data_IF_488212865377
#
_entry.id   IF_488212865377
#
_cell.length_a   1.000
_cell.length_b   1.000
_cell.length_c   1.000
_cell.angle_alpha   90.00
_cell.angle_beta   90.00
_cell.angle_gamma   90.00
#
_symmetry.space_group_name_H-M   'P 1'
#
loop_
_entity.id
_entity.type
_entity.pdbx_description
1 polymer ?
#
# COMPACT_ATOMS: atom_id res chain seq x y z
N UNK A 1 14.71 -17.26 -13.65
CA UNK A 1 14.34 -16.26 -13.59
C UNK A 1 14.15 -15.94 -12.04
N UNK A 2 15.43 -15.84 -11.11
CA UNK A 2 16.26 -15.23 -9.73
C UNK A 2 15.41 -13.79 -9.38
N UNK A 3 14.62 -13.64 -8.52
CA UNK A 3 14.54 -11.89 -7.98
C UNK A 3 15.25 -12.01 -6.94
N UNK A 4 16.07 -10.82 -6.61
CA UNK A 4 16.26 -10.42 -5.04
C UNK A 4 15.39 -9.56 -5.09
N UNK A 5 14.36 -9.69 -3.51
CA UNK A 5 13.80 -9.12 -2.72
C UNK A 5 15.13 -8.63 -2.08
N UNK A 6 14.13 -6.78 -1.90
CA UNK A 6 14.68 -6.21 -1.23
C UNK A 6 14.34 -5.12 0.27
N UNK A 7 14.50 -4.64 0.76
CA UNK A 7 13.95 -3.41 1.91
C UNK A 7 13.04 -4.17 2.44
N UNK A 8 12.65 -6.02 2.69
CA UNK A 8 11.79 -6.53 3.17
C UNK A 8 11.59 -6.51 4.22
N UNK A 9 10.14 -5.60 4.64
CA UNK A 9 9.46 -5.47 5.90
C UNK A 9 8.62 -6.53 6.50
N UNK A 10 8.48 -6.99 7.91
CA UNK A 10 6.89 -7.94 7.66
C UNK A 10 6.50 -7.73 9.16
N UNK A 11 5.58 -8.19 9.68
CA UNK A 11 4.63 -8.65 10.77
C UNK A 11 4.84 -10.49 10.59
N UNK A 12 5.54 -10.55 11.76
CA UNK A 12 5.20 -12.18 11.81
C UNK A 12 4.81 -12.98 10.03
N UNK A 13 4.33 -13.91 10.45
CA UNK A 13 3.66 -14.67 9.54
C UNK A 13 2.63 -14.00 8.51
N UNK A 14 2.01 -13.07 8.67
CA UNK A 14 0.64 -12.31 8.47
C UNK A 14 1.18 -11.45 7.17
N UNK A 15 2.41 -10.76 7.03
CA UNK A 15 2.75 -10.07 6.25
C UNK A 15 4.09 -9.49 5.51
N UNK A 16 4.28 -9.50 4.03
CA UNK A 16 5.89 -8.96 3.89
C UNK A 16 5.59 -7.89 2.93
N UNK A 17 6.08 -6.66 2.67
CA UNK A 17 5.97 -6.03 2.01
C UNK A 17 7.49 -5.82 1.61
N UNK A 18 8.13 -5.00 0.05
CA UNK A 18 9.17 -5.01 -0.59
C UNK A 18 9.28 -4.30 -1.75
N UNK A 19 10.47 -4.20 -2.43
CA UNK A 19 10.79 -4.17 -3.87
C UNK A 19 11.44 -5.33 -4.43
N UNK A 20 10.82 -5.25 -5.72
CA UNK A 20 11.77 -6.55 -6.80
C UNK A 20 12.66 -5.46 -7.34
N UNK A 21 14.39 -5.28 -6.88
CA UNK A 21 14.82 -4.53 -7.67
C UNK A 21 15.80 -5.73 -8.20
N UNK A 22 16.91 -5.27 -8.93
CA UNK A 22 17.88 -6.12 -9.69
C UNK A 22 17.27 -7.15 -10.47
N UNK A 23 15.84 -6.62 -11.35
CA UNK A 23 15.25 -7.98 -11.66
C UNK A 23 14.97 -7.63 -13.17
N UNK A 24 14.40 -8.98 -13.67
CA UNK A 24 13.66 -8.12 -14.99
C UNK A 24 11.78 -9.11 -14.61
N UNK A 25 11.54 -8.34 -15.37
CA UNK A 25 9.92 -8.71 -15.22
C UNK A 25 9.12 -9.93 -16.55
N UNK A 26 8.12 -10.17 -16.26
CA UNK A 26 7.90 -11.15 -17.43
C UNK A 26 7.51 -10.65 -19.01
N UNK A 27 7.79 -9.43 -18.73
CA UNK A 27 7.12 -8.30 -19.83
C UNK A 27 8.82 -8.11 -20.48
N UNK A 28 9.79 -8.55 -20.01
CA UNK A 28 11.55 -8.01 -20.42
C UNK A 28 11.65 -6.84 -19.55
N UNK A 29 11.15 -6.49 -19.08
CA UNK A 29 11.69 -4.91 -18.29
C UNK A 29 13.11 -4.90 -17.03
N UNK A 30 13.73 -4.46 -17.24
CA UNK A 30 15.13 -4.71 -16.30
C UNK A 30 15.08 -3.73 -15.42
N UNK A 31 15.24 -3.77 -13.46
CA UNK A 31 15.34 -2.83 -13.12
C UNK A 31 16.77 -2.71 -12.26
N UNK A 32 17.15 -1.37 -12.22
CA UNK A 32 18.29 -1.66 -11.69
C UNK A 32 18.33 -1.76 -10.05
N UNK A 33 19.37 -1.08 -9.37
CA UNK A 33 19.48 -1.56 -7.61
C UNK A 33 18.66 0.05 -7.36
N UNK A 34 18.04 0.94 -8.16
CA UNK A 34 17.52 1.59 -7.19
C UNK A 34 15.84 1.76 -7.66
N UNK A 35 16.06 0.55 -8.97
CA UNK A 35 14.37 0.77 -9.36
C UNK A 35 13.88 -0.74 -8.67
N UNK A 36 12.60 -0.67 -8.98
CA UNK A 36 12.10 -2.06 -8.49
C UNK A 36 10.52 -1.91 -8.36
N UNK A 37 9.63 -2.61 -8.33
CA UNK A 37 8.20 -2.87 -8.27
C UNK A 37 7.84 -3.34 -7.05
N UNK A 38 6.95 -2.95 -6.22
CA UNK A 38 6.69 -2.45 -5.23
C UNK A 38 5.79 -3.97 -4.83
N UNK A 39 5.88 -4.87 -3.95
CA UNK A 39 5.27 -5.90 -3.39
C UNK A 39 4.34 -5.76 -2.28
N UNK A 40 3.29 -6.58 -1.93
CA UNK A 40 3.22 -7.13 -0.56
C UNK A 40 2.30 -8.77 -0.85
N UNK A 41 2.77 -9.34 0.31
CA UNK A 41 2.76 -10.77 0.40
C UNK A 41 2.31 -10.84 1.41
N UNK A 42 1.14 -12.12 1.76
CA UNK A 42 0.64 -12.47 3.31
C UNK A 42 -0.12 -12.99 3.20
N UNK A 43 -0.79 -13.93 4.69
CA UNK A 43 -1.98 -14.74 4.24
C UNK A 43 -3.26 -13.91 4.33
N UNK A 44 -4.15 -14.70 3.10
CA UNK A 44 -5.44 -14.31 2.86
C UNK A 44 -5.99 -14.50 4.04
N UNK A 45 -6.65 -13.27 4.32
CA UNK A 45 -8.05 -13.15 5.40
C UNK A 45 -9.23 -12.82 4.91
N UNK A 46 -10.56 -14.02 5.33
CA UNK A 46 -11.64 -13.88 4.97
C UNK A 46 -12.14 -12.89 5.94
N UNK A 47 -13.02 -11.43 6.07
CA UNK A 47 -13.84 -11.01 6.37
C UNK A 47 -15.25 -11.44 6.15
N UNK A 48 -15.75 -11.40 7.74
CA UNK A 48 -17.37 -11.75 7.02
C UNK A 48 -18.08 -10.75 7.98
N UNK A 49 -18.95 -10.36 6.87
CA UNK A 49 -19.80 -9.16 7.20
C UNK A 49 -19.97 -9.22 8.50
N UNK A 50 -20.05 -8.03 9.37
CA UNK A 50 -20.34 -7.69 10.85
C UNK A 50 -20.70 -6.30 10.59
N UNK A 51 -21.51 -5.69 11.70
CA UNK A 51 -21.22 -4.13 11.86
C UNK A 51 -20.44 -4.15 13.09
N UNK A 52 -19.86 -2.85 12.73
CA UNK A 52 -18.82 -2.15 13.34
C UNK A 52 -17.68 -1.68 12.65
N UNK A 53 -16.99 -1.08 13.02
CA UNK A 53 -15.84 -0.31 12.34
C UNK A 53 -14.20 -0.13 13.40
N UNK A 54 -13.34 -0.62 12.67
CA UNK A 54 -11.83 -0.67 13.17
C UNK A 54 -11.33 0.20 12.85
N UNK A 55 -10.50 0.86 13.59
CA UNK A 55 -9.69 2.10 13.31
C UNK A 55 -8.59 1.46 12.87
N UNK A 56 -7.79 2.11 11.69
CA UNK A 56 -6.68 1.35 10.91
C UNK A 56 -5.59 2.33 10.75
N UNK A 57 -4.25 1.75 11.27
CA UNK A 57 -2.90 2.57 11.59
C UNK A 57 -2.25 2.00 10.86
N UNK A 58 -1.07 2.88 9.89
CA UNK A 58 0.07 2.05 9.58
C UNK A 58 1.04 1.84 10.86
N UNK A 59 1.11 0.73 10.10
CA UNK A 59 2.39 -0.30 10.62
C UNK A 59 3.38 -0.77 10.06
N UNK A 60 3.78 -0.61 8.36
CA UNK A 60 4.65 -0.82 7.60
C UNK A 60 4.28 -0.12 6.26
N UNK A 61 5.38 0.70 5.79
CA UNK A 61 5.54 1.13 4.75
C UNK A 61 6.75 0.74 3.74
N UNK A 62 6.98 1.28 2.80
CA UNK A 62 8.00 1.45 1.86
C UNK A 62 7.86 2.55 1.18
N UNK A 63 9.04 3.19 0.64
CA UNK A 63 9.47 4.34 0.64
C UNK A 63 8.73 4.71 -0.55
N UNK A 64 8.13 5.88 -0.91
CA UNK A 64 7.58 6.73 -2.18
C UNK A 64 8.54 6.44 -3.61
N UNK A 65 7.53 6.48 -4.69
CA UNK A 65 8.92 6.22 -5.78
C UNK A 65 7.67 6.72 -7.02
N UNK A 66 9.17 7.01 -8.17
CA UNK A 66 8.44 7.63 -8.98
C UNK A 66 7.76 6.92 -10.30
N UNK A 67 7.96 7.68 -11.18
CA UNK A 67 6.70 7.09 -12.36
C UNK A 67 8.37 5.73 -13.15
N UNK A 68 9.08 5.89 -12.53
CA UNK A 68 10.45 4.89 -12.84
C UNK A 68 10.80 4.10 -12.26
N UNK A 69 9.80 4.38 -11.13
CA UNK A 69 10.02 3.27 -9.50
C UNK A 69 11.70 3.60 -9.41
N UNK A 70 12.08 4.58 -9.43
CA UNK A 70 13.12 5.67 -8.62
C UNK A 70 12.71 5.66 -7.09
N UNK A 71 13.45 5.59 -6.18
CA UNK A 71 12.96 6.26 -4.74
C UNK A 71 12.98 7.98 -4.82
N UNK A 72 11.61 8.27 -4.76
CA UNK A 72 11.34 9.63 -4.75
C UNK A 72 10.71 10.25 -3.07
N UNK A 73 10.57 9.97 -2.30
CA UNK A 73 10.49 10.59 -0.92
C UNK A 73 9.98 9.49 0.20
N UNK A 74 8.86 9.84 1.54
CA UNK A 74 8.66 9.01 2.28
C UNK A 74 7.61 9.08 2.40
N UNK A 75 6.97 8.03 2.89
CA UNK A 75 5.12 7.87 3.16
C UNK A 75 5.30 8.52 4.90
N UNK A 76 4.59 9.69 5.70
CA UNK A 76 4.58 9.91 6.67
C UNK A 76 3.79 8.84 7.28
N UNK A 77 2.23 9.44 7.71
CA UNK A 77 1.08 8.46 8.36
C UNK A 77 0.28 8.08 7.44
N UNK A 78 -0.29 7.03 7.66
CA UNK A 78 -1.34 6.81 6.92
C UNK A 78 -2.25 6.17 7.75
N UNK A 79 -3.41 6.42 7.38
CA UNK A 79 -5.20 5.94 8.28
C UNK A 79 -5.75 5.89 7.47
N UNK A 80 -7.12 4.92 8.31
CA UNK A 80 -8.45 4.71 7.68
C UNK A 80 -9.02 4.09 8.48
N UNK A 81 -10.38 3.94 8.19
CA UNK A 81 -11.67 3.16 8.90
C UNK A 81 -11.89 2.24 8.11
N UNK A 82 -12.25 0.76 8.97
CA UNK A 82 -12.52 -0.68 8.10
C UNK A 82 -14.00 -0.66 8.44
N UNK A 83 -15.26 -0.01 7.37
CA UNK A 83 -16.48 -0.58 8.09
C UNK A 83 -16.30 -2.68 7.33
N UNK A 84 -16.51 -3.08 8.64
CA UNK A 84 -16.85 -4.65 8.58
C UNK A 84 -18.58 -5.00 8.11
N UNK A 85 -19.17 -3.92 7.68
CA UNK A 85 -20.34 -4.15 7.02
C UNK A 85 -20.27 -4.35 5.96
N UNK A 86 -20.05 -2.84 5.24
CA UNK A 86 -19.45 -2.35 4.02
C UNK A 86 -19.02 -3.36 2.84
N UNK A 87 -17.30 -3.27 4.27
CA UNK A 87 -16.08 -4.14 3.56
C UNK A 87 -15.32 -3.14 3.02
N UNK A 88 -15.09 -2.09 3.29
CA UNK A 88 -14.23 -0.85 2.98
C UNK A 88 -13.32 -0.41 3.76
N UNK A 89 -12.57 0.43 3.24
CA UNK A 89 -11.36 1.25 4.15
C UNK A 89 -12.27 2.65 4.04
N UNK A 90 -12.56 3.55 4.49
CA UNK A 90 -13.53 5.38 4.36
C UNK A 90 -12.52 6.11 5.16
N UNK A 91 -12.31 7.18 4.57
CA UNK A 91 -11.42 8.09 5.07
C UNK A 91 -10.40 8.19 4.98
N UNK A 92 -9.53 7.28 4.01
CA UNK A 92 -8.54 6.81 3.97
C UNK A 92 -7.55 8.06 3.41
N UNK A 93 -6.42 8.68 4.61
CA UNK A 93 -5.47 9.28 4.65
C UNK A 93 -4.31 9.05 4.39
N UNK A 94 -3.21 9.65 3.35
CA UNK A 94 -1.88 9.46 3.22
C UNK A 94 -1.22 10.85 3.26
N UNK A 95 0.11 10.53 3.87
CA UNK A 95 0.97 11.89 4.36
C UNK A 95 2.54 11.57 3.64
N UNK A 96 2.54 12.29 2.39
CA UNK A 96 3.43 11.93 1.27
C UNK A 96 4.37 13.61 1.78
N UNK A 97 5.78 12.82 2.04
CA UNK A 97 6.91 13.85 1.52
C UNK A 97 7.65 13.93 0.48
N UNK A 98 7.59 15.05 -0.12
CA UNK A 98 8.75 14.16 -1.79
C UNK A 98 9.40 16.15 -1.82
N UNK A 99 10.78 15.64 -1.92
CA UNK A 99 11.73 17.10 -1.86
C UNK A 99 11.20 18.03 -0.55
N UNK A 100 11.36 17.53 0.66
CA UNK A 100 10.90 19.02 1.92
C UNK A 100 9.08 19.34 1.62
N UNK A 101 8.32 19.27 0.10
CA UNK A 101 6.65 19.23 0.21
C UNK A 101 6.01 18.35 0.66
N UNK A 102 4.92 18.25 1.75
CA UNK A 102 4.01 17.20 2.08
C UNK A 102 2.90 17.46 1.15
N UNK A 103 2.30 16.46 0.67
CA UNK A 103 1.29 16.02 -0.06
C UNK A 103 0.42 15.26 0.52
N UNK A 104 -1.12 15.60 1.01
CA UNK A 104 -1.96 14.43 1.64
C UNK A 104 -2.84 13.92 0.08
N UNK A 105 -2.87 12.73 -0.13
CA UNK A 105 -3.57 12.02 -0.53
C UNK A 105 -5.43 11.13 0.00
N UNK A 106 -6.20 11.63 0.08
CA UNK A 106 -7.21 10.96 0.51
C UNK A 106 -8.40 9.87 -0.71
N UNK A 107 -8.71 8.87 0.50
CA UNK A 107 -9.64 8.58 -0.61
C UNK A 107 -11.06 8.06 0.39
N UNK A 108 -12.66 8.30 -0.29
CA UNK A 108 -13.74 8.88 0.39
C UNK A 108 -13.55 7.54 0.70
N UNK A 109 -13.76 6.25 0.06
CA UNK A 109 -14.14 4.88 -0.04
C UNK A 109 -13.17 3.79 -0.93
N UNK A 110 -12.50 2.89 -0.09
CA UNK A 110 -11.85 1.92 -1.23
C UNK A 110 -12.35 0.73 -0.64
N UNK A 111 -13.30 -0.13 -1.53
CA UNK A 111 -13.64 -1.62 -1.73
C UNK A 111 -12.34 -2.66 -1.36
N UNK A 112 -12.50 -3.27 -0.02
CA UNK A 112 -11.62 -4.34 0.10
C UNK A 112 -11.16 -5.62 -0.83
N UNK A 113 -9.59 -5.82 -1.27
CA UNK A 113 -9.56 -7.11 -2.07
C UNK A 113 -10.51 -6.37 -3.86
N UNK A 114 -10.05 -5.17 -3.79
CA UNK A 114 -10.25 -4.73 -4.93
C UNK A 114 -9.27 -3.30 -5.65
N UNK A 115 -9.61 -2.56 -6.56
CA UNK A 115 -9.30 -1.29 -6.95
C UNK A 115 -9.97 -0.45 -7.01
N UNK A 116 -10.03 0.95 -6.40
CA UNK A 116 -10.15 2.39 -6.31
C UNK A 116 -10.05 3.02 -6.79
N UNK A 117 -10.47 3.81 -7.43
CA UNK A 117 -9.60 4.89 -8.39
C UNK A 117 -10.78 6.25 -7.73
N UNK A 118 -10.06 7.37 -7.61
CA UNK A 118 -10.58 9.16 -6.76
C UNK A 118 -9.52 9.89 -7.43
N UNK A 119 -10.29 10.77 -8.60
CA UNK A 119 -9.31 11.51 -9.52
C UNK A 119 -8.10 10.71 -9.64
N UNK A 120 -6.65 11.71 -9.20
CA UNK A 120 -6.14 11.34 -9.85
C UNK A 120 -5.17 9.56 -8.32
N UNK A 121 -5.68 9.26 -7.71
CA UNK A 121 -5.10 8.15 -6.88
C UNK A 121 -5.86 6.92 -7.53
N UNK A 122 -4.93 6.18 -7.57
CA UNK A 122 -5.73 4.56 -7.40
C UNK A 122 -5.00 3.75 -6.21
N UNK A 123 -6.41 3.00 -5.81
CA UNK A 123 -5.58 2.21 -4.65
C UNK A 123 -6.23 0.60 -4.85
N UNK A 124 -4.98 -0.40 -4.56
CA UNK A 124 -5.20 -1.56 -4.84
C UNK A 124 -5.28 -1.96 -3.33
N UNK A 125 -6.33 -2.87 -2.94
CA UNK A 125 -6.48 -3.12 -0.86
C UNK A 125 -6.20 -4.64 -1.32
N UNK A 126 -5.74 -5.27 -0.48
CA UNK A 126 -5.73 -7.05 0.01
C UNK A 126 -5.90 -7.24 1.40
N UNK A 127 -6.81 -7.54 1.67
CA UNK A 127 -6.69 -8.19 3.35
C UNK A 127 -6.60 -9.28 3.83
N UNK A 128 -5.32 -9.17 4.97
CA UNK A 128 -4.24 -10.41 5.15
C UNK A 128 -4.23 -10.31 6.53
N UNK A 129 -3.85 -11.66 6.97
CA UNK A 129 -3.62 -11.85 8.40
C UNK A 129 -4.38 -13.27 9.09
N UNK A 130 -4.03 -13.28 9.86
CA UNK A 130 -4.85 -14.62 11.21
C UNK A 130 -6.51 -14.07 12.01
N UNK A 131 -5.77 -12.81 11.84
CA UNK A 131 -7.29 -12.68 13.62
C UNK A 131 -8.29 -11.76 12.98
N UNK A 132 -9.74 -11.97 12.50
CA UNK A 132 -10.58 -11.60 12.34
C UNK A 132 -10.93 -10.13 12.74
N UNK A 133 -10.62 -10.20 14.02
CA UNK A 133 -10.79 -9.26 15.02
C UNK A 133 -9.56 -7.94 14.82
N UNK A 134 -8.24 -8.72 14.64
CA UNK A 134 -7.60 -7.34 14.16
C UNK A 134 -6.70 -7.54 13.01
N UNK A 135 -7.15 -7.38 11.94
CA UNK A 135 -7.16 -8.05 10.33
C UNK A 135 -5.88 -6.63 9.90
N UNK A 136 -5.14 -6.49 9.21
CA UNK A 136 -4.78 -6.07 8.58
C UNK A 136 -4.65 -6.02 6.88
N UNK A 137 -4.97 -4.50 6.55
CA UNK A 137 -5.04 -4.24 5.20
C UNK A 137 -3.58 -3.90 4.50
N UNK A 138 -3.30 -4.08 3.23
CA UNK A 138 -2.28 -4.65 2.42
C UNK A 138 -2.31 -3.41 1.57
N UNK A 139 -2.39 -2.19 0.97
CA UNK A 139 -2.41 -1.21 0.37
C UNK A 139 -1.39 -0.99 -0.71
N UNK A 140 -1.33 -0.98 -2.29
CA UNK A 140 -0.56 -0.57 -3.31
C UNK A 140 -1.42 0.49 -3.76
N UNK A 141 -0.59 1.66 -3.48
CA UNK A 141 -1.05 2.74 -4.09
C UNK A 141 0.07 3.64 -5.40
N UNK A 142 -0.92 4.27 -5.97
CA UNK A 142 0.01 5.08 -6.91
C UNK A 142 -0.91 6.66 -7.17
N UNK A 143 -0.45 7.55 -7.23
CA UNK A 143 -0.75 8.85 -7.60
C UNK A 143 -0.44 10.01 -8.60
N UNK A 144 -1.07 10.58 -9.41
CA UNK A 144 -0.27 11.81 -9.61
C UNK A 144 -0.66 13.03 -9.08
N UNK A 145 0.36 13.80 -8.65
CA UNK A 145 0.86 14.71 -7.65
C UNK A 145 0.52 16.02 -8.39
N UNK A 146 0.04 17.49 -8.32
CA UNK A 146 -0.51 18.54 -8.73
C UNK A 146 1.12 19.08 -8.93
N UNK A 147 2.17 18.47 -8.81
CA UNK A 147 3.52 19.32 -10.07
C UNK A 147 3.55 18.01 -11.16
N UNK A 148 2.53 17.21 -11.42
CA UNK A 148 2.85 16.42 -12.49
C UNK A 148 3.55 15.11 -12.08
N UNK A 149 3.81 15.11 -10.91
CA UNK A 149 4.58 13.67 -10.85
C UNK A 149 3.63 12.69 -10.51
N UNK A 150 4.49 11.65 -11.25
CA UNK A 150 3.55 10.22 -11.04
C UNK A 150 4.22 9.31 -9.80
N UNK A 151 3.53 9.09 -8.63
CA UNK A 151 4.33 8.30 -7.67
C UNK A 151 3.51 6.80 -7.42
N UNK A 152 4.02 6.33 -6.48
CA UNK A 152 3.48 4.94 -6.28
C UNK A 152 3.99 4.31 -4.94
N UNK A 153 3.75 3.54 -4.25
CA UNK A 153 4.34 2.53 -2.99
C UNK A 153 3.50 1.84 -2.17
N UNK A 154 4.25 1.27 -1.91
CA UNK A 154 2.75 0.16 -0.40
C UNK A 154 3.18 0.49 0.67
N UNK A 155 1.71 0.33 1.51
CA UNK A 155 1.82 0.59 2.94
C UNK A 155 0.73 -0.62 3.53
N UNK A 156 1.12 -0.92 4.49
CA UNK A 156 -0.01 -2.51 5.88
C UNK A 156 -0.29 -1.36 6.86
N UNK A 157 -1.59 -1.21 6.63
CA UNK A 157 -2.47 -0.89 8.04
C UNK A 157 -2.52 -2.07 8.70
N UNK A 158 -2.77 -1.96 10.30
CA UNK A 158 -3.28 -2.87 11.20
C UNK A 158 -4.30 -2.13 11.57
N UNK A 159 -5.69 -3.10 11.33
CA UNK A 159 -7.04 -2.53 12.04
C UNK A 159 -7.29 -2.80 13.75
N UNK A 160 -8.03 -2.16 14.61
CA UNK A 160 -8.57 -2.48 15.75
C UNK A 160 -9.31 -1.75 16.42
#
# INVERSE_FOLDING_TARGET
MVLAPTDIQGIGTDVAIGRWNQAMDTDGNTYTYLQGLHYAVGTPLSLTATSGTLACTQVLADRVTDAISGYNGTLGTTSATLDLGTRTLNDLSMSINLANTNYTLTNTQAPLNSVSKTGQLSIQSVVVGHDAMQPMVALGYSATLPNAQNIGGVVVLSCK
#
